data_IF_204637984396
#
_entry.id   IF_204637984396
#
_cell.length_a   1.000
_cell.length_b   1.000
_cell.length_c   1.000
_cell.angle_alpha   90.00
_cell.angle_beta   90.00
_cell.angle_gamma   90.00
#
_symmetry.space_group_name_H-M   'P 1'
#
loop_
_entity.id
_entity.type
_entity.pdbx_description
1 polymer ?
#
# COMPACT_ATOMS: atom_id res chain seq x y z
N UNK A 1 -14.88 -11.18 15.96
CA UNK A 1 -14.08 -9.52 14.75
C UNK A 1 -12.78 -9.52 15.44
N UNK A 2 -11.53 -10.51 15.07
CA UNK A 2 -10.24 -10.44 15.76
C UNK A 2 -9.41 -9.17 15.31
N UNK A 3 -9.14 -8.41 15.94
CA UNK A 3 -8.37 -8.83 17.15
C UNK A 3 -8.92 -7.87 18.88
N UNK A 4 -10.30 -8.10 18.96
CA UNK A 4 -10.43 -7.49 20.36
C UNK A 4 -10.05 -8.05 21.63
N UNK A 5 -8.88 -8.62 21.61
CA UNK A 5 -8.59 -9.19 22.64
C UNK A 5 -7.82 -8.08 23.23
N UNK A 6 -7.57 -7.80 24.92
CA UNK A 6 -6.82 -6.86 25.59
C UNK A 6 -5.36 -6.59 25.22
N UNK A 7 -5.05 -8.00 24.85
CA UNK A 7 -3.57 -8.30 24.60
C UNK A 7 -3.12 -8.47 23.49
N UNK A 8 -4.44 -8.61 22.57
CA UNK A 8 -3.95 -9.56 20.78
C UNK A 8 -4.61 -7.85 19.84
N UNK A 9 -4.77 -7.59 20.36
CA UNK A 9 -5.50 -5.63 19.55
C UNK A 9 -4.13 -4.74 19.45
N UNK A 10 -3.72 -4.77 20.71
CA UNK A 10 -2.10 -3.52 20.70
C UNK A 10 -1.09 -4.60 20.00
N UNK A 11 -0.64 -5.99 20.27
CA UNK A 11 0.18 -6.34 19.35
C UNK A 11 0.25 -6.59 17.79
N UNK A 12 -1.48 -6.89 17.39
CA UNK A 12 -1.39 -6.73 16.01
C UNK A 12 -1.05 -5.23 15.24
N UNK A 13 -1.60 -4.54 16.19
CA UNK A 13 -1.78 -2.98 15.84
C UNK A 13 0.03 -2.52 15.90
N UNK A 14 0.88 -3.09 16.88
CA UNK A 14 2.09 -2.95 17.12
C UNK A 14 3.02 -3.91 16.00
N UNK A 15 2.83 -5.13 15.45
CA UNK A 15 3.01 -5.06 14.95
C UNK A 15 2.96 -4.98 13.03
N UNK A 16 1.79 -4.62 12.80
CA UNK A 16 1.51 -3.65 11.81
C UNK A 16 2.30 -2.27 10.97
N UNK A 17 2.27 -1.40 12.50
CA UNK A 17 3.49 -0.53 12.40
C UNK A 17 5.11 -0.65 12.06
N UNK A 18 5.11 -2.00 12.98
CA UNK A 18 6.65 -2.25 12.66
C UNK A 18 6.78 -2.91 11.08
N UNK A 19 6.16 -3.71 10.10
CA UNK A 19 5.74 -4.33 8.91
C UNK A 19 5.91 -2.70 7.84
N UNK A 20 4.83 -2.01 8.40
CA UNK A 20 4.98 -0.84 7.75
C UNK A 20 6.62 -0.15 7.55
N UNK A 21 6.63 0.33 8.69
CA UNK A 21 8.72 0.70 9.05
C UNK A 21 9.46 -0.15 8.00
N UNK A 22 9.62 -1.39 8.24
CA UNK A 22 10.68 -2.34 7.62
C UNK A 22 10.41 -2.74 5.61
N UNK A 23 8.71 -2.17 5.04
CA UNK A 23 8.58 -1.66 3.67
C UNK A 23 9.30 -0.40 3.44
N UNK A 24 8.84 0.82 4.10
CA UNK A 24 9.73 1.52 3.87
C UNK A 24 11.04 1.83 3.68
N UNK A 25 11.72 1.15 4.74
CA UNK A 25 12.89 0.69 5.04
C UNK A 25 13.68 -0.21 3.64
N UNK A 26 12.95 -1.34 3.53
CA UNK A 26 13.31 -1.91 1.97
C UNK A 26 13.13 -1.06 1.18
N UNK A 27 12.10 -0.63 0.47
CA UNK A 27 12.07 0.69 -0.41
C UNK A 27 13.06 1.89 -0.67
N UNK A 28 13.59 2.33 0.15
CA UNK A 28 14.90 3.32 0.66
C UNK A 28 16.00 2.70 0.09
N UNK A 29 16.26 1.48 0.49
CA UNK A 29 17.26 0.45 0.04
C UNK A 29 17.77 0.25 -1.12
N UNK A 30 16.13 -0.01 -1.65
CA UNK A 30 16.05 -0.63 -2.98
C UNK A 30 16.53 0.83 -3.97
N UNK A 31 15.99 1.90 -3.30
CA UNK A 31 16.17 2.77 -4.38
C UNK A 31 17.28 3.45 -4.35
N UNK A 32 17.76 3.05 -3.29
CA UNK A 32 18.98 3.76 -3.21
C UNK A 32 19.78 2.80 -3.80
N UNK A 33 20.41 1.93 -4.05
CA UNK A 33 21.03 0.57 -4.63
C UNK A 33 20.70 0.13 -6.54
N UNK A 34 19.46 1.10 -6.83
CA UNK A 34 19.51 1.87 -7.69
C UNK A 34 19.75 3.06 -8.40
N UNK A 35 20.31 3.86 -7.53
CA UNK A 35 20.67 5.26 -7.70
C UNK A 35 19.67 6.18 -7.97
N UNK A 36 18.18 5.96 -7.41
CA UNK A 36 17.23 6.94 -7.81
C UNK A 36 17.43 8.10 -7.24
N UNK A 37 17.61 9.16 -7.20
CA UNK A 37 17.65 10.49 -5.96
C UNK A 37 16.51 10.44 -5.53
N UNK A 38 16.35 10.50 -4.32
CA UNK A 38 14.33 10.59 -4.15
C UNK A 38 14.58 11.95 -3.07
N UNK A 39 14.35 13.00 -3.92
CA UNK A 39 14.31 14.29 -3.08
C UNK A 39 12.58 14.14 -1.98
N UNK A 40 12.20 14.93 -1.56
CA UNK A 40 11.10 15.37 -0.43
C UNK A 40 9.84 14.85 -1.38
N UNK A 41 9.51 15.89 -2.73
CA UNK A 41 8.70 15.74 -3.45
C UNK A 41 8.32 14.14 -3.78
N UNK A 42 9.36 13.66 -4.42
CA UNK A 42 9.51 12.24 -4.92
C UNK A 42 8.88 11.06 -3.81
N UNK A 43 9.11 11.45 -2.74
CA UNK A 43 9.05 10.69 -1.62
C UNK A 43 7.44 10.74 -1.25
N UNK A 44 7.00 12.20 -0.87
CA UNK A 44 5.53 12.90 -1.10
C UNK A 44 4.85 11.88 -2.42
N UNK A 45 5.05 11.41 -3.25
CA UNK A 45 4.38 10.85 -4.32
C UNK A 45 4.28 9.40 -4.05
N UNK A 46 5.11 8.63 -3.40
CA UNK A 46 5.22 7.35 -3.24
C UNK A 46 4.19 7.36 -2.29
N UNK A 47 4.61 7.34 -1.20
CA UNK A 47 3.63 7.92 -0.13
C UNK A 47 2.14 7.95 -0.18
N UNK A 48 1.80 8.88 -1.23
CA UNK A 48 0.36 9.09 -1.29
C UNK A 48 -0.31 7.59 -2.29
N UNK A 49 0.84 7.70 -3.62
CA UNK A 49 0.68 5.96 -3.99
C UNK A 49 0.18 5.23 -3.23
N UNK A 50 0.93 5.16 -2.00
CA UNK A 50 0.96 3.26 -1.33
C UNK A 50 -0.40 3.88 -0.35
N UNK A 51 -0.82 4.85 0.06
CA UNK A 51 -2.01 5.06 0.99
C UNK A 51 -2.96 5.19 -0.13
N UNK A 52 -2.96 5.07 -1.38
CA UNK A 52 -4.00 5.43 -2.37
C UNK A 52 -4.50 3.44 -2.57
N UNK A 53 -3.24 2.96 -3.03
CA UNK A 53 -3.26 1.27 -3.10
C UNK A 53 -3.79 0.70 -1.87
N UNK A 54 -3.50 1.13 -0.84
CA UNK A 54 -4.08 0.28 0.65
C UNK A 54 -5.79 0.61 0.45
N UNK A 55 -6.17 1.62 0.54
CA UNK A 55 -7.52 2.41 0.09
C UNK A 55 -7.84 1.46 -0.85
N UNK A 56 -7.57 0.99 -1.80
CA UNK A 56 -8.02 0.51 -3.28
C UNK A 56 -8.21 -1.59 -2.21
N UNK A 57 -7.08 -1.94 -2.39
CA UNK A 57 -7.12 -2.98 -1.26
C UNK A 57 -7.98 -3.16 -0.55
N UNK A 58 -8.22 -2.60 1.17
CA UNK A 58 -8.95 -2.04 1.75
C UNK A 58 -10.34 -2.18 1.60
N UNK A 59 -10.63 -1.14 0.57
CA UNK A 59 -11.69 -0.85 0.27
C UNK A 59 -12.97 -2.92 -0.14
N UNK A 60 -11.90 -2.92 -1.56
CA UNK A 60 -12.00 -4.48 -2.04
C UNK A 60 -12.12 -5.53 -1.04
N UNK A 61 -11.34 -6.02 0.02
CA UNK A 61 -11.39 -6.37 1.53
C UNK A 61 -12.89 -6.42 2.15
N UNK A 62 -13.17 -5.11 2.57
CA UNK A 62 -13.92 -4.99 3.05
C UNK A 62 -15.94 -5.22 2.31
N UNK A 63 -15.60 -5.28 0.65
CA UNK A 63 -16.49 -5.53 -0.08
C UNK A 63 -16.69 -6.82 -0.16
N UNK A 64 -15.73 -7.68 0.06
CA UNK A 64 -15.22 -9.57 0.43
C UNK A 64 -16.21 -9.95 1.47
N UNK A 65 -16.20 -9.05 2.65
CA UNK A 65 -16.44 -9.26 3.74
C UNK A 65 -18.17 -9.23 3.95
N UNK A 66 -18.42 -7.74 3.14
CA UNK A 66 -19.92 -7.84 2.90
C UNK A 66 -21.03 -8.56 2.18
N UNK A 67 -20.45 -9.81 2.21
CA UNK A 67 -20.63 -10.81 0.96
C UNK A 67 -20.82 -10.52 -0.73
N UNK A 68 -20.57 -8.86 -0.89
CA UNK A 68 -20.26 -8.83 -1.90
C UNK A 68 -19.62 -9.16 -3.06
N UNK A 69 -18.96 -10.11 -3.45
CA UNK A 69 -18.25 -10.57 -4.02
C UNK A 69 -17.60 -10.33 -5.41
N UNK A 70 -18.76 -10.13 -5.91
CA UNK A 70 -18.45 -9.73 -7.16
C UNK A 70 -18.45 -7.85 -7.56
N UNK A 71 -18.52 -7.39 -6.96
CA UNK A 71 -18.68 -6.04 -6.56
C UNK A 71 -16.88 -5.76 -6.33
N UNK A 72 -16.33 -6.71 -5.21
CA UNK A 72 -14.88 -6.60 -4.50
C UNK A 72 -13.99 -6.76 -5.62
N UNK A 73 -14.12 -8.19 -6.44
CA UNK A 73 -13.21 -8.09 -7.40
C UNK A 73 -13.63 -7.39 -8.65
N UNK A 74 -14.66 -6.84 -9.26
CA UNK A 74 -14.70 -5.88 -10.23
C UNK A 74 -14.26 -4.35 -9.65
N UNK A 75 -14.09 -4.04 -8.47
CA UNK A 75 -13.43 -2.69 -7.36
C UNK A 75 -11.49 -3.18 -7.56
N UNK A 76 -11.59 -3.79 -7.20
CA UNK A 76 -9.74 -4.58 -6.90
C UNK A 76 -9.36 -4.59 -8.64
N UNK A 77 -10.24 -5.11 -9.28
CA UNK A 77 -9.44 -5.22 -10.85
C UNK A 77 -9.49 -4.14 -11.71
N UNK A 78 -10.58 -2.88 -11.47
CA UNK A 78 -10.62 -1.88 -12.28
C UNK A 78 -9.70 -1.14 -11.49
N UNK A 79 -9.74 -0.26 -10.19
CA UNK A 79 -8.91 0.47 -9.08
C UNK A 79 -7.73 -0.50 -9.11
N UNK A 80 -7.20 -1.65 -8.65
CA UNK A 80 -6.10 -2.31 -8.73
C UNK A 80 -5.13 -2.15 -9.68
N UNK A 81 -5.99 -2.81 -10.71
CA UNK A 81 -4.99 -2.87 -12.38
C UNK A 81 -4.61 -0.85 -12.77
N UNK A 82 -5.39 0.14 -12.52
CA UNK A 82 -5.49 2.03 -12.41
C UNK A 82 -4.29 2.01 -11.58
N UNK A 83 -4.24 1.64 -10.27
CA UNK A 83 -3.15 1.97 -9.51
C UNK A 83 -1.81 0.99 -9.68
N UNK A 84 -1.74 -0.13 -10.78
CA UNK A 84 -0.58 -0.92 -11.08
C UNK A 84 -0.31 0.30 -12.33
N UNK A 85 -0.88 0.74 -12.87
CA UNK A 85 -0.48 1.50 -14.00
C UNK A 85 0.13 2.96 -14.07
N UNK A 86 -0.28 3.10 -12.69
CA UNK A 86 0.04 4.62 -12.26
C UNK A 86 1.48 4.67 -11.00
N UNK A 87 1.34 3.18 -10.32
CA UNK A 87 2.75 2.56 -10.15
C UNK A 87 3.80 2.54 -10.88
N UNK A 88 3.95 1.99 -12.30
CA UNK A 88 4.95 2.07 -13.33
C UNK A 88 4.87 3.84 -14.17
N UNK A 89 4.09 3.92 -14.22
CA UNK A 89 4.11 5.49 -14.56
C UNK A 89 4.98 6.49 -13.31
N UNK A 90 4.82 6.24 -11.92
CA UNK A 90 5.67 6.47 -11.23
C UNK A 90 6.71 6.19 -10.93
N UNK A 91 7.44 5.20 -11.28
CA UNK A 91 8.09 4.05 -11.05
C UNK A 91 8.76 5.36 -12.51
N UNK A 92 8.76 5.08 -13.33
CA UNK A 92 9.12 5.81 -14.92
C UNK A 92 9.63 6.98 -14.40
N UNK A 93 8.33 8.20 -13.65
CA UNK A 93 8.72 9.66 -13.36
C UNK A 93 10.50 9.51 -12.12
N UNK A 94 10.27 8.87 -11.17
CA UNK A 94 11.51 8.88 -10.33
C UNK A 94 13.45 8.44 -11.20
N UNK A 95 12.58 7.39 -12.28
CA UNK A 95 14.05 7.55 -12.89
C UNK A 95 14.75 8.17 -13.64
N UNK A 96 13.67 9.08 -14.13
CA UNK A 96 13.95 10.43 -14.58
C UNK A 96 14.85 11.05 -13.61
#
# INVERSE_FOLDING_TARGET
MFPYSTFLGPVFWMAMGAFVVIFFMGLAALLKDRQIPMNWWKWLLVVTWCIMLYIVVVGGFTLFGENETRAGLYFLGVFGTFMAVVGVALYRLLTK
#
